data_IF_214085406023
#
_entry.id   IF_214085406023
#
_cell.length_a   1.000
_cell.length_b   1.000
_cell.length_c   1.000
_cell.angle_alpha   90.00
_cell.angle_beta   90.00
_cell.angle_gamma   90.00
#
_symmetry.space_group_name_H-M   'P 1'
#
loop_
_entity.id
_entity.type
_entity.pdbx_description
1 polymer ?
#
# COMPACT_ATOMS: atom_id res chain seq x y z
N UNK A 1 -9.32 -35.46 -9.97
CA UNK A 1 -8.60 -34.74 -8.61
C UNK A 1 -8.33 -35.24 -7.18
N UNK A 2 -7.31 -35.36 -7.27
CA UNK A 2 -6.78 -35.39 -6.02
C UNK A 2 -7.21 -34.55 -4.68
N UNK A 3 -7.68 -35.59 -4.04
CA UNK A 3 -8.16 -34.77 -2.83
C UNK A 3 -6.63 -33.82 -2.17
N UNK A 4 -7.62 -33.07 -1.37
CA UNK A 4 -6.75 -31.92 -0.50
C UNK A 4 -6.04 -32.24 0.68
N UNK A 5 -5.23 -32.27 0.88
CA UNK A 5 -4.10 -32.62 2.47
C UNK A 5 -4.14 -31.61 2.88
N UNK A 6 -4.87 -31.54 4.35
CA UNK A 6 -5.14 -30.67 4.78
C UNK A 6 -4.87 -30.98 6.17
N UNK A 7 -3.51 -31.71 5.81
CA UNK A 7 -2.46 -32.21 7.20
C UNK A 7 -1.39 -30.86 7.54
N UNK A 8 -1.26 -31.00 9.04
CA UNK A 8 0.23 -29.76 9.26
C UNK A 8 1.27 -29.94 8.85
N UNK A 9 1.73 -31.02 8.28
CA UNK A 9 2.85 -31.59 7.60
C UNK A 9 2.79 -30.75 6.60
N UNK A 10 1.57 -31.42 5.26
CA UNK A 10 1.54 -30.60 3.79
C UNK A 10 1.43 -28.94 4.02
N UNK A 11 0.76 -28.47 5.39
CA UNK A 11 0.72 -27.07 5.41
C UNK A 11 2.42 -26.48 5.56
N UNK A 12 3.26 -26.89 6.43
CA UNK A 12 5.05 -26.58 6.76
C UNK A 12 5.63 -26.87 4.97
N UNK A 13 5.46 -27.94 4.43
CA UNK A 13 5.80 -27.82 3.24
C UNK A 13 5.41 -27.12 2.52
N UNK A 14 4.13 -26.77 2.20
CA UNK A 14 4.20 -25.51 1.48
C UNK A 14 4.53 -23.87 2.28
N UNK A 15 4.63 -24.00 3.26
CA UNK A 15 5.59 -22.64 3.66
C UNK A 15 7.00 -22.68 3.34
N UNK A 16 7.09 -23.53 3.55
CA UNK A 16 8.86 -24.04 2.85
C UNK A 16 9.10 -23.78 1.98
N UNK A 17 8.49 -23.96 0.92
CA UNK A 17 8.17 -23.91 -0.34
C UNK A 17 7.75 -22.76 -0.68
N UNK A 18 7.19 -21.53 0.07
CA UNK A 18 6.67 -20.25 -0.63
C UNK A 18 7.57 -19.44 -0.85
N UNK A 19 7.85 -19.34 -1.96
CA UNK A 19 8.89 -17.72 -2.53
C UNK A 19 8.78 -16.32 -2.02
N UNK A 20 7.53 -16.36 -1.28
CA UNK A 20 7.11 -14.92 -0.73
C UNK A 20 7.22 -14.69 0.31
N UNK A 21 7.67 -16.17 1.20
CA UNK A 21 7.82 -16.44 3.01
C UNK A 21 8.62 -15.23 3.60
N UNK A 22 9.52 -14.79 3.03
CA UNK A 22 10.41 -13.66 3.29
C UNK A 22 9.68 -12.48 3.43
N UNK A 23 8.86 -11.98 2.83
CA UNK A 23 7.79 -10.63 2.93
C UNK A 23 7.18 -10.98 4.34
N UNK A 24 6.77 -12.07 4.93
CA UNK A 24 6.01 -11.68 5.99
C UNK A 24 6.83 -11.09 7.33
N UNK A 25 8.23 -11.04 7.01
CA UNK A 25 9.22 -10.60 8.18
C UNK A 25 9.13 -8.97 8.17
N UNK A 26 8.57 -8.51 6.95
CA UNK A 26 8.28 -7.08 6.71
C UNK A 26 7.25 -6.30 7.74
N UNK A 27 6.61 -7.05 8.12
CA UNK A 27 5.27 -7.09 9.07
C UNK A 27 5.49 -6.87 10.77
N UNK A 28 4.98 -6.02 11.34
CA UNK A 28 4.96 -6.07 12.99
C UNK A 28 3.30 -6.96 12.77
N UNK A 29 3.24 -7.93 13.88
CA UNK A 29 1.68 -8.38 13.74
C UNK A 29 1.76 -8.87 15.40
N UNK A 30 0.43 -8.35 16.25
CA UNK A 30 0.50 -8.54 17.54
C UNK A 30 -0.65 -9.87 17.48
N UNK A 31 -0.69 -10.81 17.02
CA UNK A 31 -1.05 -11.65 16.82
C UNK A 31 -0.34 -12.62 15.86
N UNK A 32 0.15 -14.08 15.76
CA UNK A 32 0.46 -14.99 15.03
C UNK A 32 -0.52 -15.42 13.81
N UNK A 33 -1.75 -14.85 14.61
CA UNK A 33 -3.08 -15.43 13.36
C UNK A 33 -3.94 -13.91 13.04
N UNK A 34 -3.10 -13.08 11.65
CA UNK A 34 -4.16 -12.14 12.06
C UNK A 34 -4.56 -12.21 10.29
N UNK A 35 -6.39 -13.06 10.48
CA UNK A 35 -6.96 -13.09 9.14
C UNK A 35 -8.05 -12.12 8.78
N UNK A 36 -7.50 -10.64 8.88
CA UNK A 36 -8.51 -9.31 8.72
C UNK A 36 -7.97 -8.56 8.13
N UNK A 37 -6.90 -8.63 7.11
CA UNK A 37 -6.15 -7.78 6.97
C UNK A 37 -6.56 -7.34 5.48
N UNK A 38 -7.61 -7.88 4.97
CA UNK A 38 -8.91 -7.38 3.82
C UNK A 38 -9.49 -5.66 4.64
N UNK A 39 -9.54 -5.53 5.91
CA UNK A 39 -10.30 -4.71 6.94
C UNK A 39 -9.02 -3.65 6.49
N UNK A 40 -8.42 -3.77 7.49
CA UNK A 40 -6.85 -3.20 7.81
C UNK A 40 -5.98 -3.73 7.94
N UNK A 41 -4.64 -3.55 6.62
CA UNK A 41 -3.55 -3.99 6.71
C UNK A 41 -2.75 -4.13 8.04
N UNK A 42 -1.95 -4.93 8.20
CA UNK A 42 -0.84 -4.93 9.05
C UNK A 42 -0.29 -3.74 8.76
N UNK A 43 0.26 -2.93 9.29
CA UNK A 43 1.63 -1.74 9.23
C UNK A 43 3.17 -2.34 8.88
N UNK A 44 3.90 -2.09 8.08
CA UNK A 44 5.34 -2.71 7.63
C UNK A 44 6.24 -1.64 8.08
N UNK A 45 7.35 -1.94 8.54
CA UNK A 45 8.95 -1.62 8.66
C UNK A 45 8.91 -0.30 8.15
N UNK A 46 8.84 -0.57 6.38
CA UNK A 46 8.91 0.79 5.45
C UNK A 46 7.61 1.62 5.96
N UNK A 47 6.26 1.54 5.91
CA UNK A 47 5.64 2.33 6.15
C UNK A 47 5.90 3.42 7.72
N UNK A 48 6.42 2.71 8.76
CA UNK A 48 7.15 3.07 10.09
C UNK A 48 8.37 4.17 9.62
N UNK A 49 8.84 3.40 8.86
CA UNK A 49 10.15 4.32 8.47
C UNK A 49 9.85 5.25 7.57
N UNK A 50 8.97 5.35 6.32
CA UNK A 50 8.67 6.39 5.88
C UNK A 50 7.78 7.83 6.96
N UNK A 51 7.07 7.10 7.95
CA UNK A 51 6.60 8.15 8.50
C UNK A 51 7.19 9.13 9.23
N UNK A 52 8.40 8.17 9.92
CA UNK A 52 9.40 8.82 10.84
C UNK A 52 9.99 9.88 9.78
N UNK A 53 10.28 9.60 8.59
CA UNK A 53 11.21 10.35 7.37
C UNK A 53 10.67 11.86 6.90
N UNK A 54 9.44 11.36 6.94
CA UNK A 54 8.37 12.49 6.47
C UNK A 54 8.48 13.66 7.53
N UNK A 55 8.25 13.11 8.86
CA UNK A 55 8.17 14.17 10.40
C UNK A 55 9.21 14.67 10.21
N UNK A 56 10.85 14.12 9.90
CA UNK A 56 12.25 14.72 9.97
C UNK A 56 12.04 15.98 8.92
N UNK A 57 11.60 15.02 7.52
CA UNK A 57 11.39 16.55 6.55
C UNK A 57 10.95 17.53 6.96
N UNK A 58 9.38 17.07 7.69
CA UNK A 58 8.98 19.09 7.93
C UNK A 58 9.26 19.22 8.96
N UNK A 59 10.07 18.84 9.96
CA UNK A 59 10.76 19.43 11.06
C UNK A 59 12.09 20.39 10.39
N UNK A 60 12.99 19.63 9.36
CA UNK A 60 14.07 20.26 8.51
C UNK A 60 13.60 21.24 6.96
N UNK A 61 12.75 20.99 6.68
CA UNK A 61 12.18 21.98 5.42
C UNK A 61 10.99 22.94 5.59
N UNK A 62 10.37 22.66 6.79
CA UNK A 62 9.30 23.73 6.79
C UNK A 62 8.34 23.45 5.58
N UNK A 63 8.25 24.99 4.94
CA UNK A 63 7.43 24.86 3.80
C UNK A 63 8.11 24.20 2.38
N UNK A 64 9.56 24.16 2.37
CA UNK A 64 10.33 23.38 1.37
C UNK A 64 9.83 22.14 1.35
N UNK A 65 9.82 21.44 2.16
CA UNK A 65 8.88 20.36 1.68
C UNK A 65 8.17 19.98 0.48
N UNK A 66 7.35 21.20 -0.17
CA UNK A 66 6.32 21.49 -1.08
C UNK A 66 7.31 21.02 -2.33
N UNK A 67 9.08 21.04 -3.11
CA UNK A 67 9.51 20.92 -3.84
C UNK A 67 10.92 20.05 -3.38
N UNK A 68 11.19 20.26 -2.07
CA UNK A 68 12.52 20.12 -1.77
C UNK A 68 12.46 18.30 -0.94
N UNK A 69 11.41 17.87 -0.16
CA UNK A 69 11.30 16.35 0.58
C UNK A 69 11.51 15.53 -0.74
N UNK A 70 11.72 14.06 -0.26
CA UNK A 70 12.09 12.95 -1.24
C UNK A 70 10.78 11.95 -0.77
N UNK A 71 10.15 12.13 -1.78
CA UNK A 71 10.20 12.16 -2.87
C UNK A 71 9.23 13.83 -2.77
N UNK A 72 9.26 14.77 -3.51
CA UNK A 72 8.64 16.35 -3.15
C UNK A 72 7.10 15.96 -3.29
N UNK A 73 6.63 16.96 -1.93
CA UNK A 73 5.31 16.43 -1.46
C UNK A 73 4.35 17.07 -2.79
N UNK A 74 4.25 17.82 -3.55
CA UNK A 74 3.44 18.32 -4.71
C UNK A 74 2.96 17.34 -5.62
N UNK A 75 3.88 16.68 -5.70
CA UNK A 75 3.48 14.97 -6.30
C UNK A 75 3.47 14.22 -5.99
N UNK A 76 3.23 13.87 -4.51
CA UNK A 76 3.29 12.80 -4.04
C UNK A 76 2.20 11.88 -4.52
N UNK A 77 1.18 12.52 -4.48
CA UNK A 77 -0.13 11.75 -4.85
C UNK A 77 -0.09 11.00 -6.54
N UNK A 78 0.99 11.39 -7.55
CA UNK A 78 0.97 11.38 -8.67
C UNK A 78 2.01 9.98 -8.17
N UNK A 79 3.05 10.63 -7.95
CA UNK A 79 4.08 9.74 -7.80
C UNK A 79 3.38 8.30 -6.84
N UNK A 80 2.47 8.29 -6.14
CA UNK A 80 2.07 7.18 -5.33
C UNK A 80 1.28 6.34 -6.86
N UNK A 81 0.55 7.17 -7.73
CA UNK A 81 -0.49 6.57 -8.52
C UNK A 81 0.58 5.52 -9.80
N UNK A 82 1.52 6.39 -10.46
CA UNK A 82 2.59 5.84 -11.05
C UNK A 82 3.10 4.38 -10.43
N UNK A 83 3.10 4.55 -9.45
CA UNK A 83 3.68 2.98 -8.59
C UNK A 83 2.34 2.03 -8.67
N UNK A 84 1.01 2.48 -8.26
CA UNK A 84 0.12 1.56 -8.26
C UNK A 84 -0.48 1.46 -9.73
N UNK A 85 -0.04 2.30 -10.95
CA UNK A 85 -0.95 1.86 -12.00
C UNK A 85 -0.80 0.73 -12.78
N UNK A 86 0.28 -0.15 -12.70
CA UNK A 86 0.43 -1.11 -12.91
C UNK A 86 -0.18 -2.67 -12.57
N UNK A 87 -0.45 -2.16 -11.18
CA UNK A 87 -1.29 -3.04 -10.12
C UNK A 87 -3.09 -3.39 -10.67
N UNK A 88 -3.30 -2.20 -11.54
CA UNK A 88 -4.39 -1.87 -11.68
C UNK A 88 -4.60 -1.75 -13.11
N UNK A 89 -3.87 -2.15 -14.05
CA UNK A 89 -3.84 -2.42 -15.39
C UNK A 89 -3.71 -1.21 -16.42
N UNK A 90 -3.53 0.21 -15.57
CA UNK A 90 -3.83 1.18 -16.12
C UNK A 90 -2.15 2.19 -16.67
N UNK A 91 -2.09 3.52 -17.38
CA UNK A 91 -0.95 3.95 -17.42
C UNK A 91 -0.75 4.80 -16.43
N UNK A 92 0.85 5.51 -16.23
CA UNK A 92 0.61 6.79 -15.27
C UNK A 92 0.65 7.23 -15.10
N UNK A 93 -0.47 7.81 -16.21
CA UNK A 93 -1.17 9.26 -16.20
C UNK A 93 -2.34 9.03 -15.87
N UNK A 94 -3.25 7.65 -15.72
CA UNK A 94 -4.50 7.24 -15.37
C UNK A 94 -4.90 7.06 -13.95
N UNK A 95 -3.90 7.43 -13.48
CA UNK A 95 -3.77 6.80 -11.73
C UNK A 95 -3.22 7.87 -10.99
N UNK A 96 -4.07 8.13 -10.03
CA UNK A 96 -3.49 9.14 -8.63
C UNK A 96 -3.97 9.05 -7.49
N UNK A 97 -3.23 8.61 -6.36
CA UNK A 97 -3.70 8.53 -5.05
C UNK A 97 -4.11 10.07 -4.53
N UNK A 98 -5.34 9.95 -4.32
CA UNK A 98 -6.23 10.95 -3.69
C UNK A 98 -7.48 10.77 -2.84
N UNK A 99 -7.41 11.52 -1.63
CA UNK A 99 -8.80 11.81 -1.34
C UNK A 99 -8.96 10.10 -0.61
N UNK A 100 -10.50 10.23 0.22
CA UNK A 100 -11.46 9.17 0.75
C UNK A 100 -11.69 8.32 -0.88
N UNK A 101 -12.10 6.74 -0.95
CA UNK A 101 -12.77 6.24 -1.99
C UNK A 101 -13.91 6.69 -2.20
N UNK A 102 -15.01 6.81 -1.07
CA UNK A 102 -16.47 7.83 -1.10
C UNK A 102 -15.84 8.99 -1.85
N UNK A 103 -15.38 9.89 -1.50
CA UNK A 103 -15.31 11.03 -2.25
C UNK A 103 -14.82 10.90 -3.59
N UNK A 104 -13.80 10.17 -4.25
CA UNK A 104 -13.34 9.83 -5.11
C UNK A 104 -14.03 9.26 -6.09
N UNK A 105 -15.55 8.32 -5.75
CA UNK A 105 -16.64 7.50 -6.28
C UNK A 105 -17.23 9.15 -6.54
N UNK A 106 -17.95 9.56 -5.96
CA UNK A 106 -18.75 11.39 -5.64
C UNK A 106 -18.04 12.18 -6.82
N UNK A 107 -16.41 12.69 -6.86
CA UNK A 107 -15.99 13.65 -7.77
C UNK A 107 -15.94 12.32 -9.22
N UNK A 108 -15.64 11.31 -9.58
CA UNK A 108 -15.77 10.69 -10.67
C UNK A 108 -17.56 10.94 -10.88
N UNK A 109 -18.48 10.34 -10.49
CA UNK A 109 -20.07 10.75 -10.90
C UNK A 109 -20.18 11.63 -10.86
N UNK A 110 -20.27 12.82 -10.05
CA UNK A 110 -20.12 14.27 -10.43
C UNK A 110 -19.82 14.67 -11.29
N UNK A 111 -18.34 14.67 -11.42
CA UNK A 111 -17.53 15.22 -12.84
C UNK A 111 -18.38 13.97 -14.15
N UNK A 112 -18.81 12.99 -14.07
CA UNK A 112 -19.33 12.76 -15.47
C UNK A 112 -20.23 12.83 -15.79
N UNK A 113 -21.81 12.95 -15.13
CA UNK A 113 -23.08 12.95 -14.46
C UNK A 113 -23.17 14.06 -14.61
N UNK A 114 -22.94 15.34 -13.81
CA UNK A 114 -23.39 16.36 -13.92
C UNK A 114 -23.56 17.85 -15.15
N UNK A 115 -23.60 17.31 -15.82
CA UNK A 115 -24.04 18.03 -17.22
C UNK A 115 -24.66 19.19 -17.21
#
# INVERSE_FOLDING_TARGET
>A
MTAFDATRAAARERDEADPLAGFADRFSLPDRLYFDGNSLGPVSDDAHRTLDRVVEEWRELGIGGWTDADPPWFRYGEFLGDRLAPLVGAASEEVVAANATTVNIHTLVGTFLDT
#
